data_IF_786198991892
#
_entry.id   IF_786198991892
#
_cell.length_a   1.000
_cell.length_b   1.000
_cell.length_c   1.000
_cell.angle_alpha   90.00
_cell.angle_beta   90.00
_cell.angle_gamma   90.00
#
_symmetry.space_group_name_H-M   'P 1'
#
loop_
_entity.id
_entity.type
_entity.pdbx_description
1 polymer ?
#
# COMPACT_ATOMS: atom_id res chain seq x y z
N UNK A 1 -16.47 -5.41 -4.77
CA UNK A 1 -16.34 -6.32 -4.93
C UNK A 1 -18.11 -7.26 -5.48
N UNK A 2 -18.78 -7.10 -4.88
CA UNK A 2 -20.60 -7.44 -5.18
C UNK A 2 -20.82 -7.53 -6.53
N UNK A 3 -20.79 -5.91 -6.89
CA UNK A 3 -21.09 -5.80 -8.68
C UNK A 3 -20.06 -6.45 -9.60
N UNK A 4 -18.50 -6.59 -9.21
CA UNK A 4 -18.21 -7.23 -10.29
C UNK A 4 -18.06 -8.46 -10.44
N UNK A 5 -18.51 -9.41 -8.98
CA UNK A 5 -19.12 -10.47 -8.85
C UNK A 5 -20.19 -11.22 -9.94
N UNK A 6 -21.07 -10.32 -9.62
CA UNK A 6 -22.54 -10.80 -10.51
C UNK A 6 -22.71 -9.76 -11.78
N UNK A 7 -21.59 -9.51 -12.39
CA UNK A 7 -21.43 -8.81 -13.47
C UNK A 7 -22.41 -7.69 -13.55
N UNK A 8 -22.63 -7.02 -12.70
CA UNK A 8 -23.17 -5.16 -12.56
C UNK A 8 -22.26 -4.37 -13.34
N UNK A 9 -20.63 -4.92 -12.83
CA UNK A 9 -20.13 -3.95 -12.84
C UNK A 9 -18.96 -3.89 -14.24
N UNK A 10 -18.64 -3.62 -14.98
CA UNK A 10 -17.38 -4.11 -16.03
C UNK A 10 -16.41 -4.27 -15.15
N UNK A 11 -15.28 -5.45 -15.72
CA UNK A 11 -14.09 -5.21 -14.88
C UNK A 11 -13.38 -5.90 -15.78
N UNK A 12 -11.69 -5.47 -15.90
CA UNK A 12 -10.80 -6.56 -16.41
C UNK A 12 -10.73 -8.02 -15.70
N UNK A 13 -10.20 -9.18 -16.47
CA UNK A 13 -9.67 -10.17 -16.15
C UNK A 13 -8.91 -10.41 -14.58
N UNK A 14 -8.16 -9.27 -14.49
CA UNK A 14 -6.83 -9.33 -13.40
C UNK A 14 -8.19 -9.17 -12.20
N UNK A 15 -9.07 -7.53 -12.55
CA UNK A 15 -9.93 -7.39 -11.31
C UNK A 15 -11.24 -8.61 -10.97
N UNK A 16 -11.55 -9.16 -11.75
CA UNK A 16 -12.52 -10.05 -11.46
C UNK A 16 -11.55 -11.47 -10.59
N UNK A 17 -10.24 -11.90 -11.22
CA UNK A 17 -9.35 -12.75 -9.79
C UNK A 17 -9.76 -12.02 -9.09
N UNK A 18 -8.93 -10.76 -8.58
CA UNK A 18 -8.80 -10.65 -7.33
C UNK A 18 -9.66 -10.35 -6.77
N UNK A 19 -11.17 -10.10 -7.35
CA UNK A 19 -12.49 -10.18 -6.21
C UNK A 19 -13.00 -11.64 -6.28
N UNK A 20 -12.76 -12.68 -6.75
CA UNK A 20 -12.61 -13.81 -6.62
C UNK A 20 -11.96 -14.84 -5.63
N UNK A 21 -10.65 -14.17 -5.40
CA UNK A 21 -9.62 -14.43 -4.09
C UNK A 21 -10.27 -13.69 -3.05
N UNK A 22 -11.01 -12.64 -2.99
CA UNK A 22 -11.59 -12.17 -1.87
C UNK A 22 -12.73 -12.84 -1.32
N UNK A 23 -13.45 -13.22 -2.10
CA UNK A 23 -14.65 -14.02 -1.92
C UNK A 23 -13.95 -15.67 -1.41
N UNK A 24 -13.14 -16.15 -1.82
CA UNK A 24 -12.71 -17.12 -1.37
C UNK A 24 -11.55 -17.13 -0.18
N UNK A 25 -11.06 -16.17 0.11
CA UNK A 25 -10.44 -15.60 1.55
C UNK A 25 -11.76 -15.53 2.45
N UNK A 26 -12.72 -14.99 2.21
CA UNK A 26 -13.84 -15.06 2.93
C UNK A 26 -14.50 -16.19 3.76
N UNK A 27 -14.35 -17.09 2.43
CA UNK A 27 -14.99 -18.55 2.98
C UNK A 27 -13.93 -19.61 3.37
N UNK A 28 -12.67 -19.08 3.71
CA UNK A 28 -11.71 -20.04 3.62
C UNK A 28 -11.24 -19.82 5.64
N UNK A 29 -11.29 -21.13 6.03
CA UNK A 29 -11.30 -21.04 7.21
C UNK A 29 -9.95 -21.30 8.25
N UNK A 30 -8.83 -20.62 7.55
CA UNK A 30 -7.58 -20.23 8.57
C UNK A 30 -7.69 -18.95 8.15
N UNK A 31 -8.48 -18.24 7.67
CA UNK A 31 -8.93 -16.59 7.95
C UNK A 31 -9.62 -16.21 8.48
N UNK A 32 -9.94 -14.97 9.33
CA UNK A 32 -10.98 -14.09 9.74
C UNK A 32 -11.12 -12.40 8.75
N UNK A 33 -12.26 -12.04 8.53
CA UNK A 33 -12.62 -10.83 8.15
C UNK A 33 -12.81 -9.84 9.30
N UNK A 34 -12.01 -8.53 9.35
CA UNK A 34 -11.94 -7.41 10.40
C UNK A 34 -13.00 -6.54 9.67
N UNK A 35 -14.10 -6.17 9.80
CA UNK A 35 -14.56 -5.31 9.74
C UNK A 35 -14.18 -3.91 9.77
N UNK A 36 -14.44 -3.89 11.11
CA UNK A 36 -13.95 -2.18 12.26
C UNK A 36 -12.51 -2.10 11.57
N UNK A 37 -11.78 -2.83 11.56
CA UNK A 37 -10.33 -1.94 11.08
C UNK A 37 -10.62 -1.35 9.59
N UNK A 38 -11.09 -2.04 8.80
CA UNK A 38 -11.38 -1.09 7.58
C UNK A 38 -12.28 -0.15 7.99
N UNK A 39 -13.59 -0.04 8.41
CA UNK A 39 -14.87 0.85 8.55
C UNK A 39 -13.23 2.56 8.97
N UNK A 40 -13.03 1.63 10.28
CA UNK A 40 -11.69 2.56 10.65
C UNK A 40 -10.64 3.84 9.90
N UNK A 41 -10.77 2.55 9.10
CA UNK A 41 -9.34 3.32 7.91
C UNK A 41 -10.22 4.11 6.24
N UNK A 42 -11.39 3.56 6.20
CA UNK A 42 -11.90 4.68 5.41
C UNK A 42 -12.63 5.93 6.45
N UNK A 43 -13.12 5.94 7.37
CA UNK A 43 -12.96 7.20 8.90
C UNK A 43 -11.48 8.16 8.40
N UNK A 44 -10.45 7.30 8.80
CA UNK A 44 -9.25 8.17 8.73
C UNK A 44 -9.10 8.41 7.51
N UNK A 45 -9.12 8.08 6.59
CA UNK A 45 -8.83 8.38 5.07
C UNK A 45 -9.45 10.29 5.17
N UNK A 46 -10.71 10.22 5.86
CA UNK A 46 -11.60 11.66 5.75
C UNK A 46 -10.66 12.68 6.83
N UNK A 47 -9.93 12.32 7.56
CA UNK A 47 -8.78 13.04 8.92
C UNK A 47 -7.67 13.37 7.53
N UNK A 48 -7.12 12.80 6.91
CA UNK A 48 -6.58 13.31 6.28
C UNK A 48 -6.80 14.07 4.52
N UNK A 49 -6.71 15.32 4.53
CA UNK A 49 -6.95 15.90 3.61
C UNK A 49 -6.35 16.05 1.88
N UNK A 50 -6.76 16.68 1.03
CA UNK A 50 -5.99 16.40 -0.14
C UNK A 50 -5.36 17.91 -0.01
N UNK A 51 -3.96 17.57 -0.37
CA UNK A 51 -2.71 18.40 -0.39
C UNK A 51 -2.57 19.27 -1.42
N UNK A 52 -2.89 19.10 -2.59
CA UNK A 52 -3.00 19.55 -4.29
C UNK A 52 -4.33 19.91 -4.56
N UNK A 53 -3.86 21.22 -5.63
CA UNK A 53 -5.40 21.45 -6.70
C UNK A 53 -6.34 22.02 -6.01
N UNK A 54 -7.57 21.59 -6.56
CA UNK A 54 -8.50 22.85 -6.02
C UNK A 54 -9.66 22.23 -4.99
N UNK A 55 -9.00 21.01 -4.55
CA UNK A 55 -9.99 19.91 -3.40
C UNK A 55 -9.12 20.32 -2.33
N UNK A 56 -7.95 21.16 -2.25
CA UNK A 56 -6.60 21.52 -1.23
C UNK A 56 -7.95 21.78 0.36
N UNK A 57 -7.25 21.03 1.10
CA UNK A 57 -7.92 20.61 2.75
C UNK A 57 -9.10 20.51 2.83
N UNK A 58 -9.73 19.49 2.02
CA UNK A 58 -11.34 18.97 1.91
C UNK A 58 -10.74 17.18 2.22
N UNK A 59 -11.00 17.09 3.24
CA UNK A 59 -11.26 15.20 3.39
C UNK A 59 -11.21 14.26 2.12
N UNK A 60 -10.40 13.51 2.08
CA UNK A 60 -9.93 12.56 1.20
C UNK A 60 -11.46 11.37 0.88
N UNK A 61 -12.16 11.52 0.36
CA UNK A 61 -13.18 10.48 0.27
C UNK A 61 -12.39 9.18 -0.80
N UNK A 62 -12.41 7.67 -0.57
CA UNK A 62 -11.74 6.73 -0.85
C UNK A 62 -12.79 6.12 -2.05
N UNK A 63 -12.50 5.94 -3.23
CA UNK A 63 -13.16 5.53 -4.26
C UNK A 63 -13.33 3.81 -4.03
N UNK A 64 -13.98 3.16 -4.86
CA UNK A 64 -14.59 2.07 -4.49
C UNK A 64 -13.63 1.26 -4.66
N UNK A 65 -12.83 0.94 -5.67
CA UNK A 65 -11.61 -0.09 -5.77
C UNK A 65 -10.42 0.58 -4.66
N UNK A 66 -10.16 1.85 -3.86
CA UNK A 66 -9.35 2.09 -2.82
C UNK A 66 -9.56 1.51 -1.61
N UNK A 67 -11.11 1.13 -1.75
CA UNK A 67 -11.71 0.90 -0.62
C UNK A 67 -11.42 -0.89 -0.56
N UNK A 68 -12.18 -0.72 -1.28
CA UNK A 68 -11.47 -2.80 -1.77
C UNK A 68 -10.40 -3.28 -1.58
N UNK A 69 -9.59 -2.60 -2.74
CA UNK A 69 -7.75 -2.59 -1.76
C UNK A 69 -7.67 -2.48 -0.38
N UNK A 70 -8.16 -1.34 0.07
CA UNK A 70 -7.58 -1.95 1.88
C UNK A 70 -8.52 -2.70 2.57
N UNK A 71 -9.67 -2.73 1.96
CA UNK A 71 -10.81 -3.92 2.70
C UNK A 71 -9.33 -5.33 2.75
N UNK A 72 -9.18 -5.64 1.86
CA UNK A 72 -8.43 -6.77 1.28
C UNK A 72 -6.89 -6.79 2.36
N UNK A 73 -5.90 -5.92 1.86
CA UNK A 73 -5.09 -5.62 2.95
C UNK A 73 -4.84 -5.62 4.31
N UNK A 74 -5.88 -4.54 4.94
CA UNK A 74 -6.36 -4.71 6.50
C UNK A 74 -7.00 -5.55 7.34
N UNK A 75 -8.01 -5.89 5.89
CA UNK A 75 -9.19 -6.72 7.10
C UNK A 75 -8.79 -7.79 7.11
N UNK A 76 -8.27 -9.25 6.51
CA UNK A 76 -7.95 -10.57 6.71
C UNK A 76 -6.77 -10.38 7.56
N UNK A 77 -7.16 -11.72 8.42
CA UNK A 77 -6.41 -11.94 9.73
C UNK A 77 -6.23 -13.31 9.89
N UNK A 78 -5.16 -14.08 9.45
CA UNK A 78 -4.72 -15.65 10.03
C UNK A 78 -5.40 -15.65 11.42
N UNK A 79 -6.16 -16.89 11.18
CA UNK A 79 -6.48 -16.72 12.80
C UNK A 79 -5.63 -17.35 13.68
N UNK A 80 -4.74 -18.94 13.27
CA UNK A 80 -3.96 -19.05 14.36
C UNK A 80 -3.08 -17.95 15.06
N UNK A 81 -2.76 -16.95 14.25
CA UNK A 81 -1.89 -15.59 15.05
C UNK A 81 -2.65 -14.31 14.90
N UNK A 82 -3.66 -14.04 14.51
CA UNK A 82 -4.35 -13.17 14.60
C UNK A 82 -3.61 -11.84 13.71
N UNK A 83 -2.90 -12.34 13.21
CA UNK A 83 -1.57 -11.30 12.67
C UNK A 83 -2.10 -11.02 10.92
N UNK A 84 -2.15 -9.71 10.44
CA UNK A 84 -2.86 -9.70 8.69
C UNK A 84 -2.44 -10.70 8.00
N UNK A 85 -2.88 -10.75 7.38
CA UNK A 85 -2.39 -12.09 6.11
C UNK A 85 -1.44 -11.37 5.50
N UNK A 86 -1.99 -10.34 4.70
CA UNK A 86 -1.32 -9.81 3.58
C UNK A 86 -0.67 -9.22 4.43
N UNK A 87 0.95 -9.21 3.64
CA UNK A 87 2.08 -8.63 4.32
C UNK A 87 3.08 -8.12 3.14
N UNK A 88 2.66 -8.48 1.85
CA UNK A 88 3.15 -7.47 0.93
C UNK A 88 1.57 -7.46 -0.38
N UNK A 89 1.58 -6.23 -0.72
CA UNK A 89 0.73 -5.86 -2.01
C UNK A 89 1.57 -5.26 -3.20
N UNK A 90 0.69 -5.48 -4.48
CA UNK A 90 1.07 -4.98 -5.97
C UNK A 90 -0.19 -4.32 -6.68
N UNK A 91 -0.10 -3.19 -6.87
CA UNK A 91 -0.97 -2.45 -7.05
C UNK A 91 -0.61 -1.77 -8.44
N UNK A 92 -1.18 -2.34 -9.28
CA UNK A 92 -1.04 -1.69 -10.82
C UNK A 92 -2.38 -0.98 -11.31
N UNK A 93 -2.64 0.88 -11.24
CA UNK A 93 -3.46 1.09 -11.84
C UNK A 93 -3.06 2.31 -12.57
N UNK A 94 -3.94 2.84 -13.30
CA UNK A 94 -3.61 3.89 -14.51
C UNK A 94 -3.02 5.31 -14.08
N UNK A 95 -2.39 6.06 -14.87
CA UNK A 95 -2.14 7.53 -13.94
C UNK A 95 -3.40 8.34 -14.15
N UNK A 96 -3.30 9.21 -13.03
CA UNK A 96 -4.20 9.68 -12.12
C UNK A 96 -5.65 9.28 -11.34
N UNK A 97 -5.16 8.35 -11.00
CA UNK A 97 -5.66 7.55 -10.00
C UNK A 97 -5.60 7.69 -8.28
N UNK A 98 -4.73 8.65 -8.10
CA UNK A 98 -4.60 8.87 -6.80
C UNK A 98 -3.54 8.39 -6.15
N UNK A 99 -2.65 7.82 -6.89
CA UNK A 99 -1.54 6.07 -6.43
C UNK A 99 -0.95 6.66 -4.81
N UNK A 100 0.02 7.92 -5.27
CA UNK A 100 0.82 8.55 -3.93
C UNK A 100 0.13 8.74 -2.88
N UNK A 101 -1.25 9.62 -3.57
CA UNK A 101 -2.30 9.88 -1.98
C UNK A 101 -2.51 8.98 -1.42
N UNK A 102 -3.67 7.64 -2.17
CA UNK A 102 -4.13 6.39 -1.19
C UNK A 102 -2.69 6.00 -0.29
N UNK A 103 -1.58 6.00 -0.63
CA UNK A 103 0.39 5.08 -0.22
C UNK A 103 0.36 6.39 1.14
N UNK A 104 -0.11 7.73 0.69
CA UNK A 104 0.49 9.01 1.79
C UNK A 104 -0.90 8.68 3.03
N UNK A 105 -1.94 8.10 2.57
CA UNK A 105 -3.05 7.90 3.95
C UNK A 105 -2.32 6.60 4.66
N UNK A 106 -1.91 5.48 3.87
CA UNK A 106 -1.38 4.64 4.32
C UNK A 106 -0.20 4.82 5.38
N UNK A 107 0.75 5.62 4.80
CA UNK A 107 1.71 5.87 5.79
C UNK A 107 1.25 6.51 6.81
N UNK A 108 0.69 7.52 6.44
CA UNK A 108 -0.14 7.93 8.01
C UNK A 108 -0.80 7.40 9.11
N UNK A 109 -1.71 6.32 8.68
CA UNK A 109 -2.20 5.10 9.31
C UNK A 109 -1.09 4.32 10.00
N UNK A 110 -0.43 3.93 9.33
CA UNK A 110 0.65 3.12 10.30
C UNK A 110 1.99 4.20 11.49
N UNK A 111 1.73 5.26 10.72
CA UNK A 111 2.00 6.27 12.07
C UNK A 111 1.22 6.65 13.18
N UNK A 112 0.07 6.79 13.02
CA UNK A 112 -0.59 7.01 14.27
C UNK A 112 -1.61 6.50 14.86
N UNK A 113 -2.03 5.25 14.02
CA UNK A 113 -3.20 3.93 14.42
C UNK A 113 -2.54 2.89 14.48
N UNK A 114 -1.64 2.40 13.92
CA UNK A 114 -0.96 0.89 14.29
C UNK A 114 0.02 1.18 15.64
N UNK A 115 -0.56 -0.22 16.42
CA UNK A 115 0.01 -0.22 17.74
C UNK A 115 1.72 -0.71 17.31
N UNK A 116 2.32 0.13 18.77
CA UNK A 116 3.90 -0.15 18.95
C UNK A 116 4.51 0.75 17.97
N UNK A 117 5.61 0.85 17.92
CA UNK A 117 6.66 2.19 17.12
C UNK A 117 6.31 1.39 15.24
N UNK A 118 6.49 2.27 14.92
CA UNK A 118 6.73 1.95 13.55
C UNK A 118 7.34 2.72 12.96
N UNK A 119 8.39 1.73 11.90
CA UNK A 119 9.37 2.56 11.17
C UNK A 119 9.00 2.40 9.63
N UNK A 120 8.12 3.57 9.15
CA UNK A 120 7.23 3.52 7.93
C UNK A 120 8.36 4.00 6.47
N UNK A 121 9.04 3.69 5.78
CA UNK A 121 9.79 4.44 4.71
C UNK A 121 8.99 4.64 3.62
N UNK A 122 8.76 5.57 2.61
CA UNK A 122 8.47 5.88 1.06
C UNK A 122 10.34 5.49 0.66
N UNK A 123 9.99 4.97 -0.80
CA UNK A 123 11.21 4.48 -1.35
C UNK A 123 10.80 4.38 -3.07
N UNK A 124 11.24 5.62 -3.79
CA UNK A 124 11.39 5.02 -5.18
C UNK A 124 12.74 5.57 -6.03
N UNK A 125 12.86 5.28 -7.12
CA UNK A 125 14.01 5.62 -8.42
C UNK A 125 15.11 6.26 -7.56
N UNK A 126 14.45 7.75 -7.60
CA UNK A 126 15.46 8.85 -6.81
C UNK A 126 14.53 9.33 -5.72
N UNK A 127 15.69 10.21 -5.03
CA UNK A 127 15.63 10.78 -3.47
C UNK A 127 14.54 11.65 -3.62
N UNK A 128 14.28 12.40 -4.46
CA UNK A 128 13.12 13.19 -4.74
C UNK A 128 11.81 12.69 -5.24
N UNK A 129 11.76 11.52 -5.74
CA UNK A 129 10.60 10.79 -6.53
C UNK A 129 10.15 9.80 -4.85
N UNK A 130 11.04 9.66 -4.02
CA UNK A 130 10.84 9.11 -2.90
C UNK A 130 10.03 9.88 -1.56
N UNK A 131 10.28 11.69 -2.11
CA UNK A 131 9.93 12.44 -0.90
C UNK A 131 7.98 12.62 -1.74
N UNK A 132 7.44 12.47 -2.93
CA UNK A 132 6.43 12.61 -3.65
C UNK A 132 5.29 12.38 -2.57
N UNK A 133 5.26 10.78 -1.79
CA UNK A 133 4.53 10.04 -1.27
C UNK A 133 4.84 11.16 0.19
N UNK A 134 5.78 10.72 0.44
CA UNK A 134 6.40 11.52 2.24
C UNK A 134 5.60 12.95 2.09
N UNK A 135 5.97 13.68 1.19
CA UNK A 135 5.73 14.85 1.38
C UNK A 135 4.48 15.16 1.13
N UNK A 136 3.51 14.18 0.43
CA UNK A 136 2.05 14.65 0.45
C UNK A 136 1.53 13.91 2.01
N UNK A 137 1.95 13.23 2.41
CA UNK A 137 2.02 12.49 3.91
C UNK A 137 2.05 13.38 5.27
N UNK A 138 2.99 14.17 4.43
CA UNK A 138 3.98 15.46 5.55
C UNK A 138 2.81 16.33 5.33
N UNK A 139 2.30 16.48 4.56
CA UNK A 139 1.38 18.00 4.15
C UNK A 139 0.11 17.84 4.82
N UNK A 140 -0.35 16.21 4.83
CA UNK A 140 -1.89 15.50 5.42
C UNK A 140 -1.96 16.09 6.66
N UNK A 141 -0.53 15.78 7.32
CA UNK A 141 -0.03 16.06 8.79
C UNK A 141 -0.42 17.46 8.82
N UNK A 142 0.22 18.66 8.78
CA UNK A 142 0.34 19.94 8.58
C UNK A 142 -1.18 20.46 8.09
N UNK A 143 -1.93 19.95 7.42
CA UNK A 143 -2.97 20.48 7.06
C UNK A 143 -4.47 19.88 8.42
N UNK A 144 -4.11 19.24 8.53
CA UNK A 144 -5.02 18.44 8.99
C UNK A 144 -5.14 18.62 11.20
N UNK A 145 -5.53 19.67 11.45
CA UNK A 145 -5.67 19.24 12.76
C UNK A 145 -5.54 18.56 13.86
N UNK A 146 -6.23 17.61 13.57
CA UNK A 146 -6.26 15.95 14.59
C UNK A 146 -4.50 15.45 14.42
N UNK A 147 -4.36 15.37 12.80
CA UNK A 147 -2.79 14.84 12.87
C UNK A 147 -1.58 15.44 13.66
N UNK A 148 -2.05 16.71 13.24
CA UNK A 148 -0.67 17.81 14.11
C UNK A 148 -0.52 17.50 15.08
N UNK A 149 -1.85 17.28 16.04
CA UNK A 149 -1.49 17.37 17.03
C UNK A 149 -1.02 15.78 18.03
N UNK A 150 -0.35 15.17 17.38
CA UNK A 150 -0.22 14.11 17.64
C UNK A 150 1.26 13.68 17.00
N UNK A 151 1.73 14.41 15.93
CA UNK A 151 3.30 14.13 15.55
C UNK A 151 3.79 15.69 15.45
N UNK A 152 5.23 14.88 15.61
CA UNK A 152 6.27 16.21 15.28
C UNK A 152 6.50 16.26 14.13
N UNK A 153 6.89 17.46 13.04
CA UNK A 153 6.72 17.65 11.84
C UNK A 153 7.74 18.11 11.45
N UNK A 154 8.81 17.24 11.09
CA UNK A 154 10.03 17.80 10.38
C UNK A 154 10.08 18.20 8.50
N UNK A 155 11.35 18.42 8.00
CA UNK A 155 11.45 18.74 7.17
C UNK A 155 11.83 17.27 6.46
N UNK A 156 12.29 16.44 6.95
CA UNK A 156 12.63 14.99 6.47
C UNK A 156 12.06 13.72 6.98
N UNK A 157 11.49 13.96 7.97
CA UNK A 157 10.93 12.84 8.81
C UNK A 157 9.66 13.52 9.42
N UNK A 158 8.62 12.74 9.90
CA UNK A 158 7.58 12.59 10.72
C UNK A 158 7.33 11.94 12.17
N UNK A 159 7.32 12.47 12.90
CA UNK A 159 7.29 11.19 14.53
C UNK A 159 6.03 11.24 15.18
N UNK A 160 5.58 10.62 15.52
CA UNK A 160 4.54 10.11 16.30
C UNK A 160 5.71 9.78 17.62
N UNK A 161 4.81 11.11 18.90
CA UNK A 161 6.33 11.14 20.08
C UNK A 161 5.56 10.04 20.95
N UNK A 162 4.37 9.35 21.01
CA UNK A 162 3.78 8.56 21.92
C UNK A 162 4.22 7.30 21.67
N UNK A 163 4.49 6.53 20.43
CA UNK A 163 4.82 5.45 19.89
C UNK A 163 6.33 5.37 19.88
N UNK A 164 6.98 6.87 19.39
CA UNK A 164 8.51 7.11 19.00
C UNK A 164 8.73 6.19 17.42
N UNK A 165 7.24 6.25 16.58
CA UNK A 165 6.94 5.60 15.25
C UNK A 165 7.18 7.06 14.25
N UNK A 166 8.28 6.37 13.46
CA UNK A 166 8.93 7.15 12.60
C UNK A 166 8.54 7.60 10.97
N UNK A 167 8.37 8.37 10.08
CA UNK A 167 7.86 7.97 8.70
C UNK A 167 9.23 9.03 8.09
N UNK A 168 9.67 8.48 6.95
CA UNK A 168 10.67 9.05 6.33
C UNK A 168 11.20 8.52 4.94
N UNK A 169 11.65 9.59 3.85
CA UNK A 169 11.82 8.75 2.69
C UNK A 169 13.17 8.25 2.65
N UNK A 170 13.45 7.10 1.77
CA UNK A 170 15.00 6.57 1.72
C UNK A 170 15.43 7.05 0.53
N UNK A 171 16.64 7.26 0.37
CA UNK A 171 17.16 7.32 -0.80
C UNK A 171 17.29 5.71 -2.01
N UNK A 172 17.23 5.87 -2.99
CA UNK A 172 17.01 4.57 -3.95
C UNK A 172 18.12 3.99 -3.93
N UNK A 173 19.22 3.33 -3.26
CA UNK A 173 20.27 2.90 -3.16
C UNK A 173 20.16 1.39 -1.70
N UNK A 174 20.36 0.13 -2.21
CA UNK A 174 19.91 -1.08 -1.66
C UNK A 174 21.06 -0.77 -0.29
N UNK A 175 22.24 -0.43 -0.84
CA UNK A 175 23.25 0.13 0.41
C UNK A 175 22.95 0.68 1.75
N UNK A 176 21.88 1.93 1.47
CA UNK A 176 21.14 2.43 2.18
C UNK A 176 19.88 1.87 3.39
N UNK A 177 19.37 0.83 2.69
CA UNK A 177 18.28 0.02 3.01
C UNK A 177 18.78 -0.80 4.29
N UNK A 178 19.79 -1.17 3.46
CA UNK A 178 20.92 -2.27 4.81
C UNK A 178 20.06 -2.02 6.14
N UNK A 179 20.64 -3.04 7.29
CA UNK A 179 20.18 -1.93 8.65
C UNK A 179 18.52 -1.85 9.15
N UNK A 180 17.61 -1.49 7.97
CA UNK A 180 16.55 -1.13 8.36
C UNK A 180 15.45 -2.52 9.06
N UNK A 181 14.76 -1.73 9.39
CA UNK A 181 13.43 -2.92 10.22
C UNK A 181 12.30 -2.28 9.39
N UNK A 182 11.53 -2.19 8.44
CA UNK A 182 10.69 -1.52 8.11
C UNK A 182 9.06 -2.21 8.52
N UNK A 183 7.97 -1.61 9.25
CA UNK A 183 6.60 -1.95 9.43
C UNK A 183 5.96 -1.59 8.10
N UNK A 184 6.17 -0.48 7.68
CA UNK A 184 5.65 0.06 6.18
C UNK A 184 6.61 0.21 5.51
N UNK A 185 7.04 -0.66 4.13
CA UNK A 185 7.55 0.05 2.98
C UNK A 185 6.57 0.81 2.39
N UNK A 186 6.86 1.71 1.20
CA UNK A 186 6.39 2.07 0.07
C UNK A 186 7.32 2.32 -0.98
N UNK A 187 6.85 1.30 -1.85
CA UNK A 187 7.48 1.19 -3.43
C UNK A 187 6.73 1.68 -4.26
N UNK A 188 6.79 3.27 -4.39
CA UNK A 188 6.23 3.89 -5.52
C UNK A 188 7.39 4.38 -7.26
N UNK A 189 5.90 4.10 -8.18
CA UNK A 189 6.43 3.84 -9.30
C UNK A 189 7.21 3.23 -9.59
N UNK A 190 7.17 1.61 -8.77
CA UNK A 190 7.69 0.16 -9.27
C UNK A 190 8.30 0.38 -10.49
N UNK A 191 7.39 0.61 -11.89
CA UNK A 191 7.90 0.31 -13.30
C UNK A 191 9.28 1.25 -13.59
N UNK A 192 9.58 2.18 -12.69
CA UNK A 192 11.14 3.19 -13.23
C UNK A 192 11.99 2.89 -12.49
N UNK A 193 11.97 1.54 -11.49
CA UNK A 193 13.29 1.17 -10.79
C UNK A 193 14.03 0.28 -11.97
N UNK A 194 15.12 0.46 -11.99
CA UNK A 194 16.45 -0.10 -12.72
C UNK A 194 16.38 -1.37 -12.47
N UNK A 195 16.20 -1.94 -11.55
CA UNK A 195 16.38 -3.54 -10.90
C UNK A 195 15.47 -4.02 -9.88
N UNK A 196 15.12 -5.14 -8.74
CA UNK A 196 14.64 -5.26 -7.96
C UNK A 196 15.55 -5.11 -6.59
N UNK A 197 17.06 -4.55 -6.36
CA UNK A 197 17.46 -4.39 -5.27
C UNK A 197 16.90 -3.68 -4.39
N UNK A 198 15.98 -2.28 -4.45
CA UNK A 198 15.30 -1.27 -3.50
C UNK A 198 13.71 -2.46 -2.90
N UNK A 199 13.42 -3.22 -3.81
CA UNK A 199 12.36 -3.98 -3.41
C UNK A 199 12.74 -5.15 -2.00
N UNK A 200 14.07 -5.63 -2.70
CA UNK A 200 14.56 -6.79 -2.19
C UNK A 200 14.82 -6.72 -0.85
N UNK A 201 15.35 -5.35 -0.75
CA UNK A 201 15.97 -5.03 0.49
C UNK A 201 15.20 -4.35 1.21
N UNK A 202 14.07 -4.21 1.19
CA UNK A 202 13.33 -3.67 2.27
C UNK A 202 12.41 -5.01 2.27
N UNK A 203 11.89 -5.88 1.27
CA UNK A 203 11.92 -7.04 2.09
C UNK A 203 12.41 -7.95 2.76
N UNK A 204 14.22 -7.98 2.38
CA UNK A 204 14.48 -8.96 3.77
C UNK A 204 14.75 -7.82 5.48
N UNK A 205 14.57 -6.43 5.33
CA UNK A 205 15.12 -6.09 6.38
C UNK A 205 13.32 -6.14 6.98
N UNK A 206 12.29 -6.84 6.55
CA UNK A 206 10.95 -6.58 7.02
C UNK A 206 11.00 -7.63 8.07
N UNK A 207 11.87 -9.32 7.74
CA UNK A 207 11.80 -10.64 8.12
C UNK A 207 11.76 -10.51 9.79
N UNK A 208 12.47 -9.25 10.32
CA UNK A 208 12.15 -9.55 11.94
C UNK A 208 10.23 -8.69 12.60
N UNK A 209 9.58 -8.27 11.16
CA UNK A 209 8.28 -7.69 11.50
C UNK A 209 7.16 -8.46 11.15
N UNK A 210 6.55 -9.50 12.40
CA UNK A 210 5.64 -10.35 11.95
C UNK A 210 4.32 -9.64 11.00
N UNK A 211 4.06 -8.05 10.90
CA UNK A 211 3.36 -7.27 10.53
C UNK A 211 3.45 -6.50 9.87
N UNK A 212 5.26 -6.69 9.12
CA UNK A 212 5.45 -5.53 8.20
C UNK A 212 4.70 -5.62 6.55
N UNK A 213 4.21 -5.01 6.49
CA UNK A 213 3.70 -4.75 4.82
C UNK A 213 4.39 -4.25 3.74
N UNK A 214 4.73 -4.99 2.57
CA UNK A 214 5.68 -4.16 1.73
C UNK A 214 4.55 -3.80 0.55
N UNK A 215 4.43 -2.34 0.56
CA UNK A 215 3.25 -1.66 -0.51
C UNK A 215 4.02 -1.27 -1.57
N UNK A 216 3.51 -1.97 -2.61
CA UNK A 216 4.09 -1.19 -4.46
C UNK A 216 3.23 -0.96 -5.24
N UNK A 217 3.29 0.13 -5.38
CA UNK A 217 2.14 1.00 -6.23
C UNK A 217 2.58 1.21 -7.65
N UNK A 218 2.45 1.64 -8.70
CA UNK A 218 2.52 1.86 -10.13
C UNK A 218 1.60 1.47 -10.98
N UNK A 219 2.18 2.50 -11.98
CA UNK A 219 1.43 2.13 -13.30
C UNK A 219 2.31 1.50 -14.05
N UNK A 220 1.58 0.32 -15.25
CA UNK A 220 2.26 -0.36 -16.52
C UNK A 220 2.99 0.27 -16.74
N UNK A 221 4.32 -0.10 -17.35
CA UNK A 221 5.82 0.55 -17.62
C UNK A 221 6.02 -0.09 -19.22
N UNK A 222 6.04 0.89 -19.79
CA UNK A 222 6.94 0.32 -21.10
C UNK A 222 8.06 -0.24 -21.14
N UNK A 223 8.75 -0.93 -20.24
CA UNK A 223 9.89 -1.45 -20.05
C UNK A 223 9.53 -3.33 -20.20
N UNK A 224 9.21 -3.74 -21.03
CA UNK A 224 8.41 -5.45 -21.04
C UNK A 224 10.02 -6.17 -20.07
N UNK A 225 11.55 -5.85 -20.26
CA UNK A 225 12.20 -7.04 -19.21
C UNK A 225 12.88 -5.91 -17.82
N UNK A 226 12.19 -5.42 -17.21
CA UNK A 226 12.38 -4.38 -16.40
C UNK A 226 11.96 -5.80 -14.98
N UNK A 227 12.13 -5.00 -13.66
CA UNK A 227 11.83 -6.25 -12.56
C UNK A 227 10.16 -5.98 -12.15
N UNK A 228 10.06 -4.49 -12.41
CA UNK A 228 8.53 -4.88 -12.42
C UNK A 228 7.47 -5.57 -12.88
N UNK A 229 8.20 -5.69 -14.70
CA UNK A 229 7.35 -6.71 -15.30
C UNK A 229 7.58 -7.99 -14.78
N UNK A 230 8.64 -8.35 -14.63
CA UNK A 230 8.65 -9.84 -13.76
C UNK A 230 7.95 -9.83 -12.55
N UNK A 231 7.98 -9.13 -11.57
CA UNK A 231 6.77 -8.81 -10.60
C UNK A 231 5.14 -8.91 -11.05
N UNK A 232 4.85 -8.24 -12.07
CA UNK A 232 3.64 -8.26 -12.40
C UNK A 232 3.28 -9.94 -13.01
N UNK A 233 4.61 -10.14 -13.93
CA UNK A 233 4.20 -11.78 -14.44
C UNK A 233 3.71 -12.35 -13.04
N UNK A 234 4.67 -12.87 -11.92
CA UNK A 234 4.46 -13.19 -10.98
C UNK A 234 3.19 -12.63 -10.31
N UNK A 235 2.84 -11.96 -10.67
CA UNK A 235 1.27 -11.67 -9.76
C UNK A 235 0.67 -12.16 -10.45
N UNK A 236 0.26 -12.52 -11.78
CA UNK A 236 -0.57 -12.32 -12.78
C UNK A 236 -0.51 -14.45 -12.48
N UNK A 237 0.59 -14.63 -12.29
CA UNK A 237 0.73 -16.25 -11.84
C UNK A 237 -0.33 -16.70 -10.59
N UNK A 238 0.39 -16.01 -9.73
CA UNK A 238 -1.09 -15.79 -8.19
C UNK A 238 -2.39 -15.78 -8.76
N UNK A 239 -2.71 -14.80 -9.61
CA UNK A 239 -4.24 -14.43 -9.84
C UNK A 239 -4.49 -16.12 -10.57
N UNK A 240 -4.23 -16.11 -11.73
CA UNK A 240 -4.16 -17.41 -12.42
C UNK A 240 -4.10 -18.83 -11.72
N UNK A 241 -3.61 -18.64 -10.43
CA UNK A 241 -3.45 -19.68 -9.70
C UNK A 241 -2.60 -21.18 -9.93
N UNK A 242 -1.99 -20.45 -10.98
CA UNK A 242 0.02 -21.36 -11.72
C UNK A 242 0.85 -21.19 -10.54
N UNK A 243 0.69 -19.89 -9.19
CA UNK A 243 1.75 -19.51 -7.79
C UNK A 243 1.20 -19.86 -7.26
N UNK A 244 1.30 -20.29 -5.67
CA UNK A 244 0.89 -19.95 -4.17
C UNK A 244 1.32 -19.14 -3.60
N UNK A 245 0.92 -18.06 -3.24
CA UNK A 245 1.42 -16.62 -2.20
C UNK A 245 0.18 -15.90 -1.60
N UNK A 246 0.19 -16.79 -0.67
CA UNK A 246 -0.91 -16.15 0.45
C UNK A 246 -1.10 -14.81 0.85
N UNK A 247 0.33 -14.76 1.33
CA UNK A 247 0.49 -13.67 1.99
C UNK A 247 0.87 -12.12 0.60
N UNK A 248 0.72 -12.46 -0.47
CA UNK A 248 0.76 -11.26 -1.52
C UNK A 248 -0.82 -10.78 -1.88
N UNK A 249 -0.90 -9.76 -1.84
CA UNK A 249 -2.37 -9.11 -1.90
C UNK A 249 -2.18 -8.42 -3.71
N UNK A 250 -2.77 -8.62 -4.57
CA UNK A 250 -2.29 -8.30 -6.21
C UNK A 250 -3.71 -7.44 -6.37
N UNK A 251 -3.53 -6.47 -7.06
CA UNK A 251 -4.77 -5.47 -7.80
C UNK A 251 -4.14 -4.77 -9.13
N UNK A 252 -4.76 -5.65 -10.50
CA UNK A 252 -4.39 -5.19 -11.73
C UNK A 252 -5.31 -4.46 -11.64
N UNK A 253 -5.01 -3.18 -12.64
CA UNK A 253 -6.64 -2.47 -13.34
C UNK A 253 -5.97 -2.34 -15.16
N UNK A 254 -5.61 -3.41 -16.05
CA UNK A 254 -5.52 -3.19 -17.08
C UNK A 254 -6.61 -3.17 -18.70
N UNK A 255 -6.09 -3.01 -19.46
CA UNK A 255 -7.26 -3.96 -20.49
C UNK A 255 -6.90 -5.23 -21.09
N UNK A 256 -7.99 -5.95 -20.93
CA UNK A 256 -8.22 -7.17 -21.52
C UNK A 256 -7.81 -7.46 -22.92
N UNK A 257 -6.74 -8.05 -23.85
CA UNK A 257 -6.91 -8.44 -24.58
C UNK A 257 -7.64 -8.95 -25.40
N UNK A 258 -8.53 -8.14 -26.72
CA UNK A 258 -9.10 -8.30 -27.62
C UNK A 258 -9.65 -10.00 -27.92
#
# INVERSE_FOLDING_TARGET
AEGVKNGKITACKRLKQAVKRYFSDLENPLYTFDPEVVERFIAFSRVCPHVKGAMRGSPIELEPWQQFAFACILGFKVKATGRRKYTSAFIEVPRKNAKSTVAAILANWFLVMEHGQQDIYTAAVSRDQARIVFDDARQMCLLSRPLRKRVNIQAHKVIHPKTNSLLKPLAAKAATIEGTNPSLAIVDEYHLHPDNGVYSALELGMGARPEGLLFAITTSGSNVVSACKQHYDYCCQILDGEEVNESMFVLIYELDDE
#
